data_IF_328272233532
#
_entry.id   IF_328272233532
#
_cell.length_a   1.000
_cell.length_b   1.000
_cell.length_c   1.000
_cell.angle_alpha   90.00
_cell.angle_beta   90.00
_cell.angle_gamma   90.00
#
_symmetry.space_group_name_H-M   'P 1'
#
loop_
_entity.id
_entity.type
_entity.pdbx_description
1 polymer ?
#
# COMPACT_ATOMS: atom_id res chain seq x y z
N UNK A 1 -11.69 34.43 -14.49
CA UNK A 1 -10.35 33.34 -14.57
C UNK A 1 -11.32 31.98 -14.35
N UNK A 2 -11.87 31.05 -15.28
CA UNK A 2 -12.50 29.73 -14.53
C UNK A 2 -11.44 29.01 -14.76
N UNK A 3 -11.71 28.23 -13.38
CA UNK A 3 -10.85 26.61 -12.88
C UNK A 3 -11.81 25.67 -13.43
N UNK A 4 -11.03 24.50 -14.03
CA UNK A 4 -11.49 23.44 -14.85
C UNK A 4 -12.34 22.48 -13.76
N UNK A 5 -11.06 22.34 -12.52
CA UNK A 5 -11.34 21.42 -11.62
C UNK A 5 -10.21 21.56 -10.38
N UNK A 6 -10.27 21.36 -9.51
CA UNK A 6 -9.48 21.62 -8.10
C UNK A 6 -9.28 19.71 -7.39
N UNK A 7 -8.36 19.30 -6.89
CA UNK A 7 -8.35 18.21 -6.37
C UNK A 7 -7.41 18.45 -4.89
N UNK A 8 -7.82 18.04 -3.89
CA UNK A 8 -7.17 17.23 -2.82
C UNK A 8 -6.62 16.37 -2.35
N UNK A 9 -5.38 16.19 -2.42
CA UNK A 9 -4.52 14.87 -1.92
C UNK A 9 -3.72 14.57 -0.69
N UNK A 10 -3.98 13.73 0.18
CA UNK A 10 -2.78 14.02 1.05
C UNK A 10 -1.41 12.65 0.70
N UNK A 11 -0.71 13.20 1.14
CA UNK A 11 0.71 12.44 0.38
C UNK A 11 1.21 11.24 1.51
N UNK A 12 1.56 10.39 1.49
CA UNK A 12 2.03 9.41 2.69
C UNK A 12 3.30 10.02 3.47
N UNK A 13 2.93 9.69 5.19
CA UNK A 13 4.33 10.83 5.72
C UNK A 13 4.84 9.35 6.45
N UNK A 14 6.09 9.76 5.68
CA UNK A 14 7.38 8.04 5.86
C UNK A 14 8.15 8.93 7.30
N UNK A 15 7.53 8.01 8.33
CA UNK A 15 8.46 8.10 9.80
C UNK A 15 8.84 6.98 9.58
N UNK A 16 10.27 6.92 10.76
CA UNK A 16 10.82 5.43 11.17
C UNK A 16 10.04 4.86 11.49
N UNK A 17 8.78 5.11 12.32
CA UNK A 17 8.26 3.97 13.02
C UNK A 17 6.89 3.47 11.70
N UNK A 18 7.14 4.54 11.19
CA UNK A 18 6.02 4.18 9.61
C UNK A 18 6.67 3.00 8.99
N UNK A 19 7.89 3.24 8.60
CA UNK A 19 8.90 1.95 7.71
C UNK A 19 8.90 0.84 8.94
N UNK A 20 9.10 1.16 10.03
CA UNK A 20 9.07 0.07 11.35
C UNK A 20 8.14 -1.05 11.14
N UNK A 21 6.70 -0.38 11.12
CA UNK A 21 5.45 -1.00 10.72
C UNK A 21 5.27 -2.03 9.64
N UNK A 22 5.79 -1.10 8.21
CA UNK A 22 5.78 -1.93 7.53
C UNK A 22 6.31 -3.47 7.70
N UNK A 23 7.19 -3.56 7.82
CA UNK A 23 7.75 -4.70 8.10
C UNK A 23 6.81 -5.73 9.07
N UNK A 24 6.13 -5.15 9.74
CA UNK A 24 5.36 -6.04 10.46
C UNK A 24 3.74 -6.61 9.75
N UNK A 25 3.63 -6.76 8.29
CA UNK A 25 2.94 -7.22 7.52
C UNK A 25 2.13 -8.56 8.05
N UNK A 26 2.89 -9.30 8.94
CA UNK A 26 2.56 -11.07 8.63
C UNK A 26 1.77 -10.69 10.08
N UNK A 27 1.79 -9.50 10.81
CA UNK A 27 0.78 -9.32 12.28
C UNK A 27 -0.13 -9.36 11.73
N UNK A 28 -0.96 -8.52 10.69
CA UNK A 28 -2.01 -8.27 10.49
C UNK A 28 -2.38 -9.02 8.83
N UNK A 29 -1.23 -9.59 8.00
CA UNK A 29 -2.12 -9.95 6.84
C UNK A 29 -2.02 -11.39 6.77
N UNK A 30 -2.96 -11.44 5.94
CA UNK A 30 -3.57 -12.94 5.89
C UNK A 30 -4.35 -13.54 7.10
N UNK A 31 -4.68 -12.43 7.56
CA UNK A 31 -5.57 -13.27 8.93
C UNK A 31 -6.79 -12.83 8.95
N UNK A 32 -7.77 -13.45 9.23
CA UNK A 32 -8.65 -13.71 9.49
C UNK A 32 -9.50 -13.67 7.64
N UNK A 33 -8.83 -13.95 7.32
CA UNK A 33 -9.23 -13.83 5.60
C UNK A 33 -9.48 -12.34 5.10
N UNK A 34 -8.56 -11.50 5.37
CA UNK A 34 -8.18 -10.13 5.16
C UNK A 34 -6.50 -10.30 4.55
N UNK A 35 -6.91 -8.67 3.68
CA UNK A 35 -5.23 -8.95 3.14
C UNK A 35 -4.90 -7.27 3.21
N UNK A 36 -4.00 -6.33 3.39
CA UNK A 36 -3.88 -5.14 2.93
C UNK A 36 -2.82 -5.45 1.88
N UNK A 37 -3.35 -4.16 0.94
CA UNK A 37 -1.77 -3.70 -0.26
C UNK A 37 -2.36 -2.21 -0.40
N UNK A 38 -1.44 -1.81 -0.87
CA UNK A 38 -1.19 -0.05 -1.23
C UNK A 38 0.25 0.70 -1.12
N UNK A 39 -0.05 1.85 -1.61
CA UNK A 39 1.60 2.46 -1.67
C UNK A 39 1.97 2.71 -0.42
N UNK A 40 0.85 2.88 0.68
CA UNK A 40 1.48 3.05 2.47
C UNK A 40 2.24 1.65 2.55
N UNK A 41 2.28 0.46 1.68
CA UNK A 41 3.33 -0.79 2.19
C UNK A 41 5.01 -0.40 2.01
N UNK A 42 5.27 0.61 1.30
CA UNK A 42 6.47 0.65 0.72
C UNK A 42 6.98 2.10 0.34
N UNK A 43 7.16 2.85 -0.83
CA UNK A 43 7.47 4.20 -0.97
C UNK A 43 7.05 5.14 -1.36
N UNK A 44 5.40 5.02 -1.26
CA UNK A 44 4.41 5.91 -1.49
C UNK A 44 4.20 5.88 -3.38
N UNK A 45 4.86 5.42 -3.98
CA UNK A 45 4.70 5.31 -5.73
C UNK A 45 3.12 4.42 -5.91
N UNK A 46 3.26 4.74 -7.49
CA UNK A 46 2.09 3.36 -8.26
C UNK A 46 2.54 2.07 -8.41
N UNK A 47 4.24 2.21 -8.50
CA UNK A 47 4.73 0.45 -8.21
C UNK A 47 4.79 -0.12 -6.96
N UNK A 48 4.92 0.51 -5.63
CA UNK A 48 4.52 0.35 -4.62
C UNK A 48 2.95 -0.09 -4.10
N UNK A 49 1.73 0.26 -5.12
CA UNK A 49 0.43 -0.01 -4.94
C UNK A 49 0.44 -1.40 -5.55
N UNK A 50 1.32 -1.80 -7.37
CA UNK A 50 1.48 -2.89 -8.03
C UNK A 50 2.14 -4.11 -6.88
N UNK A 51 3.06 -3.51 -6.27
CA UNK A 51 4.09 -4.84 -5.54
C UNK A 51 3.66 -5.49 -4.07
N UNK A 52 2.82 -4.49 -3.49
CA UNK A 52 2.19 -5.22 -2.37
C UNK A 52 0.76 -6.06 -2.74
N UNK A 53 0.03 -5.01 -4.09
CA UNK A 53 -1.16 -6.28 -4.36
C UNK A 53 -0.40 -7.65 -5.13
N UNK A 54 0.63 -7.71 -5.61
CA UNK A 54 1.28 -9.10 -6.16
C UNK A 54 2.11 -9.64 -4.74
N UNK A 55 2.39 -9.18 -3.65
CA UNK A 55 2.31 -9.69 -2.66
C UNK A 55 0.99 -10.56 -2.32
N UNK A 56 -0.16 -9.84 -2.29
CA UNK A 56 -1.67 -10.84 -1.82
C UNK A 56 -2.07 -11.56 -3.27
N UNK A 57 -1.73 -11.70 -4.43
CA UNK A 57 -2.06 -12.40 -5.15
C UNK A 57 -1.45 -13.82 -4.87
N UNK A 58 0.23 -13.67 -4.73
CA UNK A 58 0.57 -15.12 -4.55
C UNK A 58 -0.05 -15.65 -3.17
N UNK A 59 -0.25 -15.11 -2.08
CA UNK A 59 -1.43 -15.89 -1.24
C UNK A 59 -2.17 -16.79 -1.44
N UNK A 60 -2.91 -16.05 -2.35
CA UNK A 60 -3.89 -16.78 -3.31
C UNK A 60 -3.09 -17.88 -4.47
N UNK A 61 -1.79 -18.00 -4.67
CA UNK A 61 -1.27 -18.72 -5.37
C UNK A 61 -1.47 -18.70 -6.85
N UNK A 62 -1.86 -17.21 -7.13
CA UNK A 62 -1.66 -16.34 -8.77
C UNK A 62 -0.29 -15.34 -9.04
N UNK A 63 -0.41 -15.52 -9.84
CA UNK A 63 1.57 -14.95 -10.11
C UNK A 63 1.25 -14.34 -11.22
N UNK A 64 1.62 -13.33 -12.17
CA UNK A 64 1.93 -12.69 -13.34
C UNK A 64 3.12 -12.76 -14.60
#
# INVERSE_FOLDING_TARGET
>A
EKIIKRFEYDHPVFTLDAVAAQERYDEIGNRNRTHFCGAYWFNGFHEDGVQSALRVTRAFGVEL
#
